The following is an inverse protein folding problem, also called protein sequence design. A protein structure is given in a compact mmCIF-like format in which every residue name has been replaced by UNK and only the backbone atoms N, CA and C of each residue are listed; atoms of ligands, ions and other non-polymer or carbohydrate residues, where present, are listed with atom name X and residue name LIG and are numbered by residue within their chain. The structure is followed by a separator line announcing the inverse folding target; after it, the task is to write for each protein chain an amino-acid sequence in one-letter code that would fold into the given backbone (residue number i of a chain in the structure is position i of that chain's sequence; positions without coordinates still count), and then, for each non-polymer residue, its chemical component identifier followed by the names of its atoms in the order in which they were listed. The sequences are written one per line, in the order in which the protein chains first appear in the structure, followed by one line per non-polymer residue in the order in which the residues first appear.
data_IF_134773462790
#
_entry.id   IF_134773462790
#
_cell.length_a   1.000
_cell.length_b   1.000
_cell.length_c   1.000
_cell.angle_alpha   90.00
_cell.angle_beta   90.00
_cell.angle_gamma   90.00
#
_symmetry.space_group_name_H-M   'P 1'
#
loop_
_entity.id
_entity.type
_entity.pdbx_description
1 polymer ?
#
# COMPACT_ATOMS: atom_id res chain seq x y z
N UNK A 1 -5.04 -12.43 13.87
CA UNK A 1 -4.03 -11.88 13.50
C UNK A 1 -4.07 -10.63 14.25
N UNK A 2 -4.76 -9.68 14.31
CA UNK A 2 -5.08 -8.28 15.31
C UNK A 2 -4.90 -8.58 16.71
N UNK A 3 -5.36 -9.60 17.52
CA UNK A 3 -5.86 -9.85 18.75
C UNK A 3 -3.88 -10.22 19.31
N UNK A 4 -3.36 -10.95 18.34
CA UNK A 4 -2.36 -11.53 18.47
C UNK A 4 -0.76 -10.12 18.22
N UNK A 5 -1.06 -9.55 17.25
CA UNK A 5 -0.10 -8.49 17.10
C UNK A 5 -0.38 -7.51 18.74
N UNK A 6 -1.93 -7.62 18.64
CA UNK A 6 -2.08 -6.73 20.33
C UNK A 6 -1.56 -7.42 21.48
N UNK A 7 -1.76 -8.59 22.01
CA UNK A 7 -0.89 -8.96 22.79
C UNK A 7 0.73 -9.00 22.92
N UNK A 8 0.99 -8.63 21.65
CA UNK A 8 2.65 -8.17 21.81
C UNK A 8 3.00 -6.88 21.67
N UNK A 9 2.27 -6.01 21.66
CA UNK A 9 2.73 -4.36 21.48
C UNK A 9 1.96 -4.11 22.84
N UNK A 10 2.72 -3.11 23.24
CA UNK A 10 2.52 -2.46 24.57
C UNK A 10 1.86 -0.63 24.23
N UNK A 11 1.89 -0.32 23.04
CA UNK A 11 1.09 0.70 22.50
C UNK A 11 0.64 0.81 21.35
N UNK A 12 -0.58 1.31 21.22
CA UNK A 12 -1.68 1.12 19.79
C UNK A 12 -0.31 1.38 18.68
N UNK A 13 0.85 2.79 18.76
CA UNK A 13 1.83 2.81 18.01
C UNK A 13 2.32 1.58 17.30
N UNK A 14 2.77 0.60 18.48
CA UNK A 14 3.51 -0.29 18.04
C UNK A 14 2.35 -1.25 17.40
N UNK A 15 1.46 -1.57 17.85
CA UNK A 15 0.49 -2.11 16.88
C UNK A 15 0.19 -1.95 15.45
N UNK A 16 0.41 -0.94 15.39
CA UNK A 16 -0.05 -0.18 14.09
C UNK A 16 1.45 -0.67 13.09
N UNK A 17 2.47 -0.34 13.91
CA UNK A 17 3.90 -0.52 13.28
C UNK A 17 3.76 -2.20 12.76
N UNK A 18 3.50 -2.95 13.87
CA UNK A 18 3.25 -4.54 13.72
C UNK A 18 2.53 -4.86 12.66
N UNK A 19 0.96 -4.56 12.62
CA UNK A 19 -0.02 -4.21 11.44
C UNK A 19 0.77 -3.86 9.74
N UNK A 20 1.70 -2.67 10.10
CA UNK A 20 2.21 -2.63 8.92
C UNK A 20 3.35 -3.21 8.09
N UNK A 21 4.20 -4.27 9.44
CA UNK A 21 5.23 -4.95 9.54
C UNK A 21 4.49 -6.02 8.21
N UNK A 22 3.73 -6.65 8.38
CA UNK A 22 2.43 -7.64 7.84
C UNK A 22 2.38 -7.37 6.56
N UNK A 23 1.81 -6.32 6.71
CA UNK A 23 1.14 -5.39 5.35
C UNK A 23 2.35 -5.36 4.60
N UNK A 24 3.33 -4.76 4.84
CA UNK A 24 4.44 -4.47 3.63
C UNK A 24 5.00 -6.06 2.96
N UNK A 25 4.72 -6.95 3.73
CA UNK A 25 5.47 -8.39 3.19
C UNK A 25 4.59 -8.78 1.84
N UNK A 26 2.85 -8.49 2.35
CA UNK A 26 2.21 -9.14 1.21
C UNK A 26 2.09 -7.98 0.41
N UNK A 27 2.04 -6.42 0.69
CA UNK A 27 2.20 -5.37 -0.42
C UNK A 27 3.23 -5.67 -1.50
N UNK A 28 4.95 -5.43 -1.48
CA UNK A 28 5.93 -6.42 -1.99
C UNK A 28 5.40 -7.86 -2.63
N UNK A 29 4.75 -8.61 -2.27
CA UNK A 29 4.14 -10.03 -3.31
C UNK A 29 3.41 -9.47 -4.48
N UNK A 30 2.31 -8.51 -3.72
CA UNK A 30 1.30 -8.49 -4.81
C UNK A 30 1.59 -7.73 -5.62
N UNK A 31 2.48 -6.44 -5.46
CA UNK A 31 3.13 -5.75 -6.22
C UNK A 31 3.70 -6.20 -7.81
N UNK A 32 4.57 -7.31 -7.04
CA UNK A 32 5.44 -8.38 -8.27
C UNK A 32 4.42 -9.29 -9.20
N UNK A 33 3.30 -9.33 -8.46
CA UNK A 33 2.59 -10.77 -9.01
C UNK A 33 1.37 -9.69 -10.25
N UNK A 34 1.37 -8.40 -10.19
CA UNK A 34 -0.25 -7.81 -10.27
C UNK A 34 0.93 -7.31 -11.68
N UNK A 35 2.23 -6.81 -11.76
CA UNK A 35 3.41 -6.52 -12.65
C UNK A 35 3.71 -7.62 -13.37
N UNK A 36 3.46 -8.64 -12.90
CA UNK A 36 3.89 -10.10 -13.88
C UNK A 36 2.80 -10.11 -14.80
N UNK A 37 1.36 -10.30 -14.11
CA UNK A 37 0.28 -10.83 -15.21
C UNK A 37 -0.55 -9.13 -15.66
N UNK A 38 -0.22 -8.30 -15.43
CA UNK A 38 -1.05 -6.94 -15.78
C UNK A 38 -0.07 -6.23 -16.87
N UNK A 39 1.15 -6.45 -16.62
CA UNK A 39 2.21 -4.96 -17.10
C UNK A 39 3.09 -5.73 -17.88
N UNK A 40 3.10 -6.76 -17.91
CA UNK A 40 4.07 -7.77 -19.27
C UNK A 40 5.62 -7.31 -18.27
N UNK A 41 6.25 -7.71 -17.40
CA UNK A 41 7.13 -7.25 -16.32
C UNK A 41 8.03 -5.40 -16.41
N UNK A 42 6.62 -4.55 -16.62
CA UNK A 42 7.06 -3.16 -17.12
C UNK A 42 6.49 -2.27 -15.01
N UNK A 43 7.38 -1.39 -14.79
CA UNK A 43 7.35 -1.57 -13.37
C UNK A 43 7.25 0.08 -13.54
N UNK A 44 6.32 0.81 -13.08
CA UNK A 44 6.29 2.67 -13.22
C UNK A 44 7.29 2.53 -12.70
N UNK A 45 8.00 3.67 -13.09
CA UNK A 45 8.94 4.75 -12.43
C UNK A 45 8.99 6.20 -12.25
N UNK A 46 7.94 6.40 -12.56
CA UNK A 46 7.54 7.94 -12.72
C UNK A 46 6.56 7.62 -11.54
N UNK A 47 6.76 8.98 -10.08
CA UNK A 47 5.65 8.90 -8.75
C UNK A 47 4.31 8.97 -9.43
N UNK A 48 3.82 9.58 -10.34
CA UNK A 48 2.50 10.16 -10.39
C UNK A 48 2.09 8.50 -11.06
N UNK A 49 2.61 8.06 -11.58
CA UNK A 49 2.29 7.04 -12.28
C UNK A 49 1.99 5.96 -11.18
N UNK A 50 2.79 5.67 -10.40
CA UNK A 50 2.89 4.85 -9.30
C UNK A 50 1.64 4.98 -8.29
N UNK A 51 1.48 6.74 -7.93
CA UNK A 51 0.37 6.84 -7.17
C UNK A 51 -1.07 6.25 -8.10
N UNK A 52 -0.89 6.51 -9.25
CA UNK A 52 -2.41 5.96 -9.48
C UNK A 52 -2.43 4.44 -9.75
N UNK A 53 -1.01 4.00 -9.72
CA UNK A 53 -1.77 2.50 -9.93
C UNK A 53 -1.77 1.72 -8.29
N UNK A 54 -1.18 2.26 -7.18
CA UNK A 54 -1.24 2.45 -6.18
C UNK A 54 -3.54 2.97 -6.16
N UNK A 55 -4.03 3.86 -6.33
CA UNK A 55 -5.25 4.35 -6.28
C UNK A 55 -6.54 3.26 -7.07
N UNK A 56 -5.75 3.06 -8.33
CA UNK A 56 -6.81 1.92 -9.06
C UNK A 56 -6.30 0.82 -8.64
N UNK A 57 -5.14 0.04 -9.15
CA UNK A 57 -5.40 -1.41 -9.45
C UNK A 57 -4.75 -1.83 -8.02
N UNK A 58 -4.04 -1.41 -7.04
CA UNK A 58 -4.01 -2.02 -5.98
C UNK A 58 -5.14 -2.32 -4.96
N UNK A 59 -5.81 -0.80 -4.85
CA UNK A 59 -6.63 -0.82 -4.17
C UNK A 59 -7.82 -1.69 -4.58
N UNK A 60 -8.63 -1.77 -5.86
CA UNK A 60 -9.38 -2.62 -6.22
C UNK A 60 -9.32 -4.03 -6.38
N UNK A 61 -7.87 -4.75 -6.17
CA UNK A 61 -7.48 -6.20 -6.03
C UNK A 61 -7.34 -5.83 -4.42
N UNK A 62 -7.60 -5.31 -3.75
CA UNK A 62 -7.52 -5.76 -1.94
C UNK A 62 -8.89 -5.69 -1.57
N UNK A 63 -9.60 -4.86 -2.68
CA UNK A 63 -10.94 -4.07 -1.38
C UNK A 63 -12.02 -4.28 -2.99
N UNK A 64 -11.69 -4.78 -3.57
CA UNK A 64 -12.78 -4.56 -4.98
C UNK A 64 -13.49 -3.39 -5.12
N UNK A 65 -12.54 -2.38 -4.70
CA UNK A 65 -13.23 -0.76 -5.26
C UNK A 65 -12.24 0.40 -5.43
N UNK A 66 -12.13 1.15 -6.15
CA UNK A 66 -11.29 2.02 -6.29
C UNK A 66 -11.19 3.00 -4.80
N UNK A 67 -10.08 3.43 -4.87
CA UNK A 67 -9.97 4.20 -4.00
C UNK A 67 -10.67 5.74 -3.97
N UNK A 68 -11.00 6.06 -2.71
CA UNK A 68 -12.03 7.47 -3.01
C UNK A 68 -11.66 8.92 -3.81
N UNK A 69 -10.67 9.43 -3.28
CA UNK A 69 -9.38 10.20 -3.43
C UNK A 69 -7.55 10.12 -3.46
N UNK A 70 -7.25 10.64 -4.05
CA UNK A 70 -5.47 10.76 -3.73
C UNK A 70 -5.18 12.94 -4.06
N UNK A 71 -5.01 13.07 -2.89
CA UNK A 71 -4.51 14.25 -2.82
C UNK A 71 -3.23 14.25 -2.56
N UNK A 72 -2.79 15.75 -3.16
CA UNK A 72 -1.35 15.77 -2.91
C UNK A 72 -1.07 16.37 -1.38
N UNK A 73 -0.50 16.82 -0.69
CA UNK A 73 0.01 18.08 0.58
C UNK A 73 0.41 19.64 -0.20
N UNK A 74 -0.32 20.32 0.32
CA UNK A 74 0.16 21.70 0.06
C UNK A 74 0.67 22.21 1.12
N UNK A 75 2.19 21.86 1.80
CA UNK A 75 2.55 22.34 2.83
C UNK A 75 3.86 21.73 2.83
N UNK A 76 4.02 20.66 2.01
CA UNK A 76 5.40 19.99 1.44
C UNK A 76 5.02 19.37 0.01
N UNK A 77 5.99 19.66 -0.87
CA UNK A 77 6.06 19.17 -2.23
C UNK A 77 6.63 17.82 -2.12
N UNK A 78 7.39 17.22 -0.70
CA UNK A 78 7.84 15.87 -1.04
C UNK A 78 7.13 15.32 0.12
N UNK A 79 5.87 15.67 0.86
CA UNK A 79 5.28 14.93 1.42
C UNK A 79 3.39 14.40 1.16
N UNK A 80 3.69 13.07 0.64
CA UNK A 80 1.87 12.60 0.31
C UNK A 80 1.51 11.87 1.09
#
# INVERSE_FOLDING_TARGET
MIRYANNRSNTVGDLQDRLAGYGRFVGNRLLDVIVLREKGYRRETKLLNMLMFVKGTIWKNLFNKEADKLERSNDDPCQC
#
